data_IF_121493563190
#
_entry.id   IF_121493563190
#
_cell.length_a   1.000
_cell.length_b   1.000
_cell.length_c   1.000
_cell.angle_alpha   90.00
_cell.angle_beta   90.00
_cell.angle_gamma   90.00
#
_symmetry.space_group_name_H-M   'P 1'
#
loop_
_entity.id
_entity.type
_entity.pdbx_description
1 polymer ?
#
# COMPACT_ATOMS: atom_id res chain seq x y z
N UNK A 1 -0.36 -12.76 -19.37
CA UNK A 1 0.06 -12.05 -20.04
C UNK A 1 0.25 -10.43 -19.13
N UNK A 2 0.74 -9.68 -18.55
CA UNK A 2 0.47 -8.33 -18.18
C UNK A 2 0.02 -7.75 -19.03
N UNK A 3 0.86 -7.64 -20.39
CA UNK A 3 0.40 -6.88 -21.69
C UNK A 3 -1.33 -7.02 -22.31
N UNK A 4 -1.84 -8.30 -21.99
CA UNK A 4 -3.19 -8.05 -22.39
C UNK A 4 -4.09 -7.14 -21.78
N UNK A 5 -3.40 -7.31 -20.30
CA UNK A 5 -4.23 -6.85 -19.56
C UNK A 5 -4.33 -5.07 -19.50
N UNK A 6 -3.15 -4.52 -19.66
CA UNK A 6 -2.94 -3.18 -19.83
C UNK A 6 -3.51 -2.74 -21.20
N UNK A 7 -3.21 -3.82 -22.30
CA UNK A 7 -4.10 -2.88 -23.16
C UNK A 7 -5.59 -3.15 -23.61
N UNK A 8 -6.38 -3.99 -22.87
CA UNK A 8 -7.27 -3.79 -22.46
C UNK A 8 -7.84 -2.43 -21.86
N UNK A 9 -6.97 -2.01 -21.03
CA UNK A 9 -7.39 -0.60 -20.48
C UNK A 9 -6.97 0.67 -21.02
N UNK A 10 -5.99 0.28 -22.02
CA UNK A 10 -5.35 1.45 -22.67
C UNK A 10 -6.30 1.52 -24.02
N UNK A 11 -7.68 2.52 -24.09
CA UNK A 11 -8.33 2.70 -24.97
C UNK A 11 -7.46 3.59 -26.04
N UNK A 12 -6.66 4.09 -25.59
CA UNK A 12 -5.62 5.27 -26.52
C UNK A 12 -4.43 4.40 -27.43
N UNK A 13 -4.31 3.15 -27.26
CA UNK A 13 -3.30 2.52 -27.75
C UNK A 13 -2.01 3.83 -27.22
N UNK A 14 -2.01 4.23 -25.87
CA UNK A 14 -0.66 4.96 -25.74
C UNK A 14 0.79 4.46 -25.18
N UNK A 15 2.08 3.91 -26.08
CA UNK A 15 2.64 3.45 -25.68
C UNK A 15 2.98 3.90 -24.23
N UNK A 16 3.64 5.05 -24.14
CA UNK A 16 3.85 5.68 -22.75
C UNK A 16 2.71 5.52 -21.42
N UNK A 17 1.51 5.26 -21.51
CA UNK A 17 0.49 4.25 -20.72
C UNK A 17 1.15 3.46 -20.21
N UNK A 18 0.93 2.37 -21.52
CA UNK A 18 1.23 1.63 -21.09
C UNK A 18 3.14 0.62 -20.97
N UNK A 19 3.67 1.46 -20.82
CA UNK A 19 5.05 1.40 -20.26
C UNK A 19 4.52 1.64 -18.69
N UNK A 20 4.30 2.61 -18.65
CA UNK A 20 4.21 2.84 -16.81
C UNK A 20 3.04 1.62 -16.66
N UNK A 21 1.91 1.55 -17.04
CA UNK A 21 0.99 0.47 -15.90
C UNK A 21 2.23 -0.92 -16.08
N UNK A 22 3.09 -1.22 -16.92
CA UNK A 22 3.83 -2.79 -16.93
C UNK A 22 4.57 -2.39 -15.49
N UNK A 23 5.25 -1.35 -15.59
CA UNK A 23 5.93 -1.00 -14.49
C UNK A 23 5.25 -0.72 -13.08
N UNK A 24 4.25 -0.28 -13.12
CA UNK A 24 3.70 -0.18 -12.21
C UNK A 24 2.97 -1.51 -11.36
N UNK A 25 2.40 -2.61 -12.18
CA UNK A 25 1.67 -3.60 -11.85
C UNK A 25 3.41 -4.75 -10.93
N UNK A 26 4.25 -4.42 -11.66
CA UNK A 26 5.64 -5.14 -10.69
C UNK A 26 5.91 -4.67 -9.46
N UNK A 27 5.50 -3.27 -9.21
CA UNK A 27 5.79 -2.56 -7.98
C UNK A 27 4.43 -3.04 -6.99
N UNK A 28 3.53 -2.57 -7.42
CA UNK A 28 2.18 -2.91 -6.69
C UNK A 28 1.76 -4.22 -6.24
N UNK A 29 2.66 -5.25 -6.88
CA UNK A 29 2.95 -6.67 -6.61
C UNK A 29 3.66 -7.12 -4.80
N UNK A 30 4.53 -6.15 -4.91
CA UNK A 30 5.56 -6.16 -3.73
C UNK A 30 5.06 -5.27 -2.50
N UNK A 31 3.89 -4.49 -2.51
CA UNK A 31 2.61 -4.10 -1.70
C UNK A 31 2.20 -5.26 -1.05
N UNK A 32 1.70 -6.49 -1.76
CA UNK A 32 0.52 -7.28 -1.49
C UNK A 32 0.85 -8.13 -0.20
N UNK A 33 2.23 -8.19 -0.14
CA UNK A 33 2.77 -9.34 1.20
C UNK A 33 2.40 -8.69 2.78
N UNK A 34 2.75 -7.17 2.42
CA UNK A 34 2.60 -5.94 3.63
C UNK A 34 1.55 -5.71 3.49
N UNK A 35 0.19 -5.38 2.51
CA UNK A 35 -1.30 -5.55 2.28
C UNK A 35 -1.81 -6.70 3.24
N UNK A 36 -1.19 -7.80 2.91
CA UNK A 36 -1.99 -9.51 3.59
C UNK A 36 -1.95 -9.25 4.75
N UNK A 37 -0.32 -8.94 5.77
CA UNK A 37 0.01 -8.73 7.48
C UNK A 37 -1.09 -7.72 7.63
N UNK A 38 -1.40 -6.06 7.18
CA UNK A 38 -1.60 -5.74 7.65
C UNK A 38 -3.18 -5.62 7.49
N UNK A 39 -3.94 -6.28 6.50
CA UNK A 39 -5.51 -7.00 6.81
C UNK A 39 -5.30 -7.73 7.75
N UNK A 40 -4.81 -9.10 8.12
CA UNK A 40 -4.57 -9.85 9.05
C UNK A 40 -4.71 -9.29 10.27
N UNK A 41 -3.81 -7.86 10.76
CA UNK A 41 -3.55 -7.85 12.06
C UNK A 41 -4.95 -6.72 12.16
N UNK A 42 -5.65 -6.24 11.56
CA UNK A 42 -7.02 -5.10 11.81
C UNK A 42 -7.70 -6.30 12.00
N UNK A 43 -8.21 -7.50 11.28
CA UNK A 43 -9.01 -8.20 11.44
C UNK A 43 -9.01 -9.11 13.21
N UNK A 44 -7.02 -9.14 13.44
CA UNK A 44 -7.68 -10.02 14.89
C UNK A 44 -7.46 -9.06 16.09
N UNK A 45 -7.28 -7.54 15.73
CA UNK A 45 -7.83 -6.37 16.65
C UNK A 45 -9.12 -6.24 16.70
N UNK A 46 -10.33 -6.47 15.40
CA UNK A 46 -11.62 -6.18 15.73
C UNK A 46 -11.89 -7.99 16.42
N UNK A 47 -11.06 -8.82 15.94
CA UNK A 47 -11.73 -9.78 17.31
C UNK A 47 -11.51 -10.00 18.65
N UNK A 48 -10.36 -9.22 18.73
CA UNK A 48 -10.18 -8.92 20.38
C UNK A 48 -10.61 -8.55 20.99
N UNK A 49 -11.71 -7.55 20.25
CA UNK A 49 -12.88 -6.53 21.09
C UNK A 49 -11.65 -5.10 21.21
N UNK A 50 -11.06 -4.71 20.63
CA UNK A 50 -10.46 -3.76 20.27
C UNK A 50 -10.43 -3.01 18.96
N UNK A 51 -11.72 -2.17 18.85
CA UNK A 51 -12.22 -1.88 17.30
C UNK A 51 -11.07 -0.46 17.43
N UNK A 52 -10.47 0.28 18.45
CA UNK A 52 -9.94 1.86 18.09
C UNK A 52 -8.62 1.02 17.72
N UNK A 53 -7.93 0.09 17.87
CA UNK A 53 -6.77 -0.19 17.74
C UNK A 53 -7.03 -0.66 15.99
N UNK A 54 -7.82 -1.67 15.57
CA UNK A 54 -8.30 -1.80 14.47
C UNK A 54 -8.75 -0.20 13.54
N UNK A 55 -9.18 0.25 13.92
CA UNK A 55 -9.61 1.62 13.44
C UNK A 55 -8.35 2.45 12.63
N UNK A 56 -7.49 2.53 13.99
CA UNK A 56 -6.16 3.10 14.04
C UNK A 56 -5.33 2.94 12.86
N UNK A 57 -5.07 1.53 12.37
CA UNK A 57 -4.27 1.06 11.91
C UNK A 57 -4.72 1.29 10.31
N UNK A 58 -6.48 1.00 10.14
CA UNK A 58 -6.80 1.26 8.71
C UNK A 58 -6.79 2.57 8.68
N UNK A 59 -6.92 3.69 9.58
CA UNK A 59 -6.41 5.29 9.05
C UNK A 59 -5.20 5.61 8.60
N UNK A 60 -4.33 4.75 9.64
CA UNK A 60 -2.75 5.07 8.78
C UNK A 60 -2.60 4.68 7.74
N UNK A 61 -2.65 3.31 7.32
CA UNK A 61 -2.57 2.64 5.73
C UNK A 61 -3.80 3.37 4.96
N UNK A 62 -4.79 3.81 5.42
CA UNK A 62 -5.91 4.59 4.01
C UNK A 62 -4.81 6.02 3.67
N UNK A 63 -4.69 6.52 4.94
CA UNK A 63 -4.67 8.42 4.53
C UNK A 63 -3.35 8.83 5.26
N UNK A 64 -3.09 8.72 7.13
CA UNK A 64 -1.94 9.63 7.55
C UNK A 64 -1.18 8.45 7.12
N UNK A 65 -0.69 8.00 6.77
CA UNK A 65 0.74 7.18 6.20
C UNK A 65 0.84 7.35 4.78
N UNK A 66 0.23 7.05 3.80
CA UNK A 66 -0.18 7.30 2.32
C UNK A 66 0.19 8.12 1.85
N UNK A 67 -0.77 9.07 2.12
CA UNK A 67 -0.56 10.67 1.79
C UNK A 67 0.46 10.90 1.96
N UNK A 68 0.96 11.91 3.06
CA UNK A 68 3.00 12.35 3.14
C UNK A 68 3.43 11.52 2.16
N UNK A 69 3.30 10.29 2.51
CA UNK A 69 4.74 9.41 1.70
C UNK A 69 4.39 9.25 0.36
N UNK A 70 2.83 9.24 -0.36
CA UNK A 70 2.76 9.60 -1.78
C UNK A 70 3.27 11.09 -2.47
N UNK A 71 2.90 12.27 -1.56
CA UNK A 71 3.62 13.52 -2.01
C UNK A 71 4.97 13.78 -2.26
N UNK A 72 5.71 12.89 -0.75
CA UNK A 72 7.28 12.73 -0.63
C UNK A 72 7.57 12.00 -1.90
N UNK A 73 7.66 10.72 -2.10
CA UNK A 73 7.71 10.03 -3.14
C UNK A 73 7.86 10.33 -4.48
N UNK A 74 6.28 10.88 -5.14
CA UNK A 74 5.94 11.89 -6.19
C UNK A 74 6.76 13.17 -6.28
N UNK A 75 7.45 13.70 -4.83
CA UNK A 75 7.95 14.77 -5.56
C UNK A 75 9.77 14.53 -5.79
N UNK A 76 9.91 13.28 -5.33
CA UNK A 76 11.59 12.78 -5.21
C UNK A 76 11.63 12.41 -6.17
N UNK A 77 10.72 10.67 -6.89
CA UNK A 77 11.17 10.19 -8.27
C UNK A 77 10.11 10.38 -9.27
N UNK A 78 8.97 11.25 -8.64
CA UNK A 78 7.75 11.46 -9.83
C UNK A 78 7.00 10.24 -9.69
N UNK A 79 6.90 9.48 -11.26
CA UNK A 79 5.80 8.17 -11.58
C UNK A 79 6.57 7.06 -11.26
N UNK A 80 7.54 6.84 -10.92
CA UNK A 80 8.07 6.07 -10.19
C UNK A 80 8.18 5.73 -8.44
N UNK A 81 8.40 7.08 -7.81
CA UNK A 81 7.81 7.62 -6.41
C UNK A 81 5.97 7.07 -6.01
N UNK A 82 5.64 7.43 -7.05
CA UNK A 82 3.47 7.05 -6.86
C UNK A 82 3.51 5.51 -6.61
N UNK A 83 4.41 4.67 -7.12
CA UNK A 83 4.36 3.40 -7.24
C UNK A 83 4.86 2.69 -6.59
N UNK A 84 5.74 3.57 -5.87
CA UNK A 84 6.44 3.08 -4.79
C UNK A 84 6.15 3.59 -3.36
N UNK A 85 5.31 4.54 -3.06
CA UNK A 85 4.23 5.22 -1.88
C UNK A 85 3.58 4.32 -1.47
N UNK A 86 3.21 3.53 -1.99
CA UNK A 86 2.40 2.43 -1.94
C UNK A 86 2.42 1.11 -1.09
N UNK A 87 4.10 0.14 -1.57
CA UNK A 87 4.58 -0.75 -0.66
C UNK A 87 5.46 0.01 0.63
N UNK A 88 6.04 1.35 0.62
CA UNK A 88 6.41 2.06 1.65
C UNK A 88 5.54 2.16 2.85
N UNK A 89 4.34 2.72 2.34
CA UNK A 89 3.24 3.07 3.23
C UNK A 89 2.38 1.88 3.69
N UNK A 90 2.26 0.63 3.44
CA UNK A 90 2.23 -0.69 3.83
C UNK A 90 2.99 -1.29 4.89
N UNK A 91 4.13 -1.11 4.64
CA UNK A 91 5.36 -1.28 5.44
C UNK A 91 5.95 -0.61 6.38
N UNK A 92 5.62 0.72 6.61
CA UNK A 92 5.70 1.86 7.79
C UNK A 92 4.21 1.53 8.48
N UNK A 93 3.00 1.11 7.93
CA UNK A 93 2.31 0.95 8.64
C UNK A 93 2.15 -0.54 9.67
N UNK A 94 2.90 -1.57 9.21
CA UNK A 94 3.12 -2.97 9.58
C UNK A 94 4.10 -2.49 10.97
N UNK A 95 4.97 -1.50 10.87
CA UNK A 95 6.11 -1.25 11.82
C UNK A 95 5.44 -0.66 12.58
N UNK A 96 4.39 -0.08 12.46
CA UNK A 96 3.27 0.63 13.64
C UNK A 96 2.49 -0.46 14.08
N UNK A 97 1.79 -1.40 13.48
CA UNK A 97 0.75 -2.92 13.89
C UNK A 97 1.82 -3.66 14.81
N UNK A 98 3.24 -3.62 14.48
CA UNK A 98 3.79 -5.02 15.47
C UNK A 98 4.18 -3.75 16.47
N UNK A 99 4.79 -2.64 16.44
CA UNK A 99 4.70 -2.31 17.59
C UNK A 99 3.88 -2.26 18.84
N UNK A 100 2.20 -1.85 18.24
CA UNK A 100 1.02 -1.79 18.98
C UNK A 100 0.85 -3.21 19.53
N UNK A 101 1.14 -4.45 18.90
CA UNK A 101 1.13 -5.80 19.17
C UNK A 101 2.16 -5.82 20.83
N UNK A 102 3.08 -5.68 20.69
CA UNK A 102 4.14 -5.33 21.95
C UNK A 102 3.67 -4.75 22.80
N UNK A 103 2.88 -3.51 22.66
CA UNK A 103 2.55 -2.90 23.79
C UNK A 103 1.39 -3.56 24.73
N UNK A 104 0.57 -4.57 23.48
CA UNK A 104 -0.73 -5.28 23.56
C UNK A 104 -0.51 -6.52 24.97
N UNK A 105 1.17 -6.71 24.84
CA UNK A 105 1.48 -8.09 25.65
C UNK A 105 2.27 -7.68 27.18
N UNK A 106 2.32 -6.29 27.54
CA UNK A 106 2.53 -5.92 28.53
C UNK A 106 1.15 -5.47 29.39
#
# INVERSE_FOLDING_TARGET
NKTDIIALFNKESNPKLAEIASHGIDMYFLSFIFLGLNVAAISYFASIEEPIKALSVSLLRGCVIVIPVLILFSGLWGMFGVWLSQPFAEMLTLLFVLSSFKNSQK
#
